data_IF_645387615750
#
_entry.id   IF_645387615750
#
_cell.length_a   1.000
_cell.length_b   1.000
_cell.length_c   1.000
_cell.angle_alpha   90.00
_cell.angle_beta   90.00
_cell.angle_gamma   90.00
#
_symmetry.space_group_name_H-M   'P 1'
#
loop_
_entity.id
_entity.type
_entity.pdbx_description
1 polymer ?
#
# COMPACT_ATOMS: atom_id res chain seq x y z
N UNK A 1 -9.21 -12.25 15.72
CA UNK A 1 -7.70 -11.53 15.93
C UNK A 1 -6.96 -12.48 16.96
N UNK A 2 -7.22 -12.20 17.99
CA UNK A 2 -6.76 -12.78 19.27
C UNK A 2 -6.42 -14.16 19.02
N UNK A 3 -7.66 -14.94 19.04
CA UNK A 3 -7.71 -16.38 18.84
C UNK A 3 -6.68 -17.12 17.72
N UNK A 4 -6.36 -16.40 16.53
CA UNK A 4 -5.62 -16.61 15.67
C UNK A 4 -4.14 -15.99 15.74
N UNK A 5 -3.72 -15.26 16.27
CA UNK A 5 -2.23 -15.10 17.07
C UNK A 5 -2.08 -16.16 17.42
N UNK A 6 -3.20 -16.46 18.99
CA UNK A 6 -2.89 -17.31 20.06
C UNK A 6 -2.72 -18.70 19.28
N UNK A 7 -3.30 -19.02 18.45
CA UNK A 7 -3.08 -20.68 17.21
C UNK A 7 -1.49 -20.10 16.88
N UNK A 8 -1.23 -19.00 16.08
CA UNK A 8 -0.04 -19.27 15.47
C UNK A 8 0.69 -19.09 16.31
N UNK A 9 1.02 -18.31 17.45
CA UNK A 9 1.99 -18.83 18.38
C UNK A 9 1.99 -20.10 19.26
N UNK A 10 0.82 -20.96 19.71
CA UNK A 10 0.99 -21.94 20.50
C UNK A 10 0.77 -23.28 19.65
N UNK A 11 0.37 -22.82 18.33
CA UNK A 11 0.25 -24.80 17.61
C UNK A 11 1.34 -25.00 16.78
N UNK A 12 1.34 -26.63 16.76
CA UNK A 12 2.09 -26.89 16.49
C UNK A 12 2.85 -26.76 15.14
N UNK A 13 3.89 -27.08 14.15
CA UNK A 13 4.41 -26.91 13.07
C UNK A 13 3.57 -27.46 11.99
N UNK A 14 2.45 -28.39 12.17
CA UNK A 14 2.19 -29.08 11.34
C UNK A 14 0.47 -28.36 11.15
N UNK A 15 -0.02 -28.18 11.94
CA UNK A 15 -0.80 -27.40 12.45
C UNK A 15 -0.81 -25.74 11.73
N UNK A 16 0.15 -25.21 11.48
CA UNK A 16 0.41 -24.01 10.85
C UNK A 16 0.74 -23.90 9.26
N UNK A 17 1.52 -25.37 8.95
CA UNK A 17 1.52 -25.29 7.60
C UNK A 17 -0.24 -25.79 6.88
N UNK A 18 -0.98 -26.82 7.77
CA UNK A 18 -2.28 -26.45 7.01
C UNK A 18 -3.14 -25.57 7.10
N UNK A 19 -3.09 -24.82 8.18
CA UNK A 19 -3.34 -23.21 8.16
C UNK A 19 -3.16 -22.24 6.78
N UNK A 20 -1.76 -22.61 6.85
CA UNK A 20 -1.40 -21.83 5.94
C UNK A 20 -1.39 -22.20 4.29
N UNK A 21 -1.60 -23.07 3.94
CA UNK A 21 -2.06 -23.85 2.77
C UNK A 21 -3.36 -23.67 2.52
N UNK A 22 -4.31 -24.01 3.38
CA UNK A 22 -5.89 -22.83 3.40
C UNK A 22 -6.15 -21.29 3.05
N UNK A 23 -5.43 -20.87 4.02
CA UNK A 23 -5.63 -19.41 3.21
C UNK A 23 -4.48 -18.90 1.92
N UNK A 24 -3.62 -19.79 1.56
CA UNK A 24 -3.21 -20.03 0.70
C UNK A 24 -4.38 -19.94 -0.55
N UNK A 25 -4.93 -21.13 -0.63
CA UNK A 25 -6.07 -21.28 -1.22
C UNK A 25 -7.28 -20.47 -1.28
N UNK A 26 -7.86 -20.03 -0.25
CA UNK A 26 -8.77 -18.92 -0.41
C UNK A 26 -8.25 -17.25 -0.83
N UNK A 27 -6.57 -16.89 -0.85
CA UNK A 27 -6.31 -16.10 -1.38
C UNK A 27 -5.68 -16.12 -2.89
N UNK A 28 -5.61 -16.96 -3.33
CA UNK A 28 -5.30 -17.91 -4.94
C UNK A 28 -6.56 -17.40 -5.73
N UNK A 29 -7.89 -17.84 -4.75
CA UNK A 29 -9.15 -17.77 -5.29
C UNK A 29 -10.10 -16.73 -5.47
N UNK A 30 -9.77 -15.73 -4.32
CA UNK A 30 -10.05 -14.41 -4.05
C UNK A 30 -9.12 -13.74 -5.82
N UNK A 31 -8.04 -14.13 -5.43
CA UNK A 31 -7.04 -13.06 -6.32
C UNK A 31 -7.55 -13.31 -8.01
N UNK A 32 -8.22 -14.51 -7.98
CA UNK A 32 -8.43 -15.13 -9.22
C UNK A 32 -9.85 -14.93 -9.78
N UNK A 33 -10.38 -14.55 -8.88
CA UNK A 33 -12.18 -13.83 -8.81
C UNK A 33 -12.06 -12.37 -9.14
N UNK A 34 -11.00 -11.88 -8.86
CA UNK A 34 -10.43 -10.55 -8.42
C UNK A 34 -10.39 -9.87 -9.96
N UNK A 35 -9.60 -10.71 -10.51
CA UNK A 35 -8.91 -9.90 -11.81
C UNK A 35 -9.82 -10.25 -12.79
N UNK A 36 -11.12 -11.45 -12.97
CA UNK A 36 -11.85 -11.48 -13.43
C UNK A 36 -13.24 -10.40 -13.42
N UNK A 37 -13.37 -9.90 -12.25
CA UNK A 37 -14.41 -8.69 -12.16
C UNK A 37 -13.53 -7.74 -12.29
N UNK A 38 -12.52 -7.48 -12.08
CA UNK A 38 -11.64 -6.32 -12.73
C UNK A 38 -11.74 -6.07 -14.42
N UNK A 39 -10.89 -7.23 -14.74
CA UNK A 39 -11.08 -7.62 -16.40
C UNK A 39 -12.36 -7.34 -16.77
N UNK A 40 -13.71 -7.43 -16.51
CA UNK A 40 -14.78 -7.04 -16.93
C UNK A 40 -15.19 -5.31 -16.41
N UNK A 41 -15.18 -4.92 -15.48
CA UNK A 41 -15.04 -3.34 -15.06
C UNK A 41 -14.43 -2.95 -16.15
N UNK A 42 -12.49 -2.97 -16.55
CA UNK A 42 -12.11 -2.34 -16.90
C UNK A 42 -12.66 -2.19 -18.26
N UNK A 43 -12.92 -3.22 -19.35
CA UNK A 43 -13.41 -2.95 -20.26
C UNK A 43 -14.54 -2.57 -20.79
N UNK A 44 -15.65 -2.26 -19.64
CA UNK A 44 -16.83 -1.74 -19.25
C UNK A 44 -16.54 -0.30 -19.51
N UNK A 45 -15.03 0.44 -19.02
CA UNK A 45 -15.16 1.80 -18.56
C UNK A 45 -14.80 2.10 -20.01
N UNK A 46 -13.54 1.16 -20.53
CA UNK A 46 -13.17 1.34 -22.04
C UNK A 46 -14.64 1.26 -22.78
N UNK A 47 -15.16 0.89 -22.90
CA UNK A 47 -16.58 0.86 -23.87
C UNK A 47 -17.18 2.49 -23.63
N UNK A 48 -17.44 2.71 -22.36
CA UNK A 48 -17.72 4.16 -22.11
C UNK A 48 -16.99 5.40 -22.52
N UNK A 49 -15.43 5.12 -22.66
CA UNK A 49 -14.69 5.96 -23.16
C UNK A 49 -14.63 6.15 -24.58
N UNK A 50 -14.64 4.86 -25.20
CA UNK A 50 -15.06 4.76 -26.62
C UNK A 50 -16.16 6.14 -27.23
N UNK A 51 -17.39 5.45 -26.54
CA UNK A 51 -18.98 5.66 -26.88
C UNK A 51 -18.85 7.63 -26.76
N UNK A 52 -17.87 8.11 -25.29
CA UNK A 52 -17.62 9.29 -25.28
C UNK A 52 -16.76 10.11 -26.21
N UNK A 53 -15.81 9.38 -26.98
CA UNK A 53 -14.88 9.86 -27.77
C UNK A 53 -15.52 10.15 -28.37
N UNK A 54 -16.61 9.49 -29.21
CA UNK A 54 -17.48 9.60 -30.83
C UNK A 54 -18.22 10.38 -30.61
N UNK A 55 -18.73 10.70 -29.28
CA UNK A 55 -19.96 11.86 -29.00
C UNK A 55 -19.27 13.38 -29.08
N UNK A 56 -17.76 13.40 -28.98
CA UNK A 56 -17.10 14.55 -28.65
C UNK A 56 -16.88 14.69 -29.93
N UNK A 57 -17.16 14.06 -31.16
CA UNK A 57 -16.10 14.01 -32.45
C UNK A 57 -14.53 13.60 -32.53
N UNK A 58 -14.30 13.05 -31.37
CA UNK A 58 -12.82 12.32 -31.42
C UNK A 58 -12.72 11.01 -32.06
N UNK A 59 -12.88 11.29 -33.41
CA UNK A 59 -13.16 10.04 -34.41
C UNK A 59 -11.76 9.32 -34.24
N UNK A 60 -10.27 9.92 -34.26
CA UNK A 60 -8.53 9.50 -34.20
C UNK A 60 -8.89 8.34 -32.47
N UNK A 61 -9.13 9.50 -31.69
CA UNK A 61 -8.93 8.54 -30.11
C UNK A 61 -10.26 7.76 -30.33
N UNK A 62 -11.59 7.54 -30.67
CA UNK A 62 -12.20 6.55 -31.02
C UNK A 62 -11.87 5.07 -31.42
N UNK A 63 -11.02 5.55 -33.00
CA UNK A 63 -10.49 4.53 -33.59
C UNK A 63 -9.69 3.92 -32.64
N UNK A 64 -8.15 4.39 -32.05
CA UNK A 64 -7.79 3.95 -31.14
C UNK A 64 -7.70 2.99 -29.94
N UNK A 65 -8.73 3.43 -29.70
CA UNK A 65 -9.28 3.03 -27.92
C UNK A 65 -10.56 1.72 -28.66
N UNK A 66 -11.04 1.31 -30.00
CA UNK A 66 -11.42 0.46 -30.32
C UNK A 66 -10.75 -0.62 -31.01
N UNK A 67 -8.74 -0.08 -31.40
CA UNK A 67 -8.00 -1.11 -31.70
C UNK A 67 -7.70 -1.84 -30.66
N UNK A 68 -7.65 -1.33 -29.24
CA UNK A 68 -7.08 -1.83 -28.01
C UNK A 68 -7.89 -2.95 -27.64
N UNK A 69 -6.79 -4.52 -27.20
CA UNK A 69 -7.36 -5.64 -27.39
C UNK A 69 -8.17 -4.88 -26.22
N UNK A 70 -9.07 -6.42 -25.95
CA UNK A 70 -9.48 -6.40 -24.56
C UNK A 70 -8.79 -6.96 -23.30
N UNK A 71 -8.93 -6.28 -22.40
CA UNK A 71 -8.25 -6.99 -20.98
C UNK A 71 -8.78 -7.99 -20.72
N UNK A 72 -7.98 -9.24 -20.54
CA UNK A 72 -8.27 -10.17 -19.85
C UNK A 72 -7.79 -10.42 -18.49
N UNK A 73 -8.44 -11.83 -17.74
CA UNK A 73 -7.81 -11.54 -15.93
C UNK A 73 -6.20 -11.67 -16.09
N UNK A 74 -5.75 -12.49 -17.04
CA UNK A 74 -4.37 -12.53 -16.89
C UNK A 74 -3.13 -11.50 -17.51
N UNK A 75 -3.74 -10.68 -17.87
CA UNK A 75 -3.25 -9.37 -17.96
C UNK A 75 -3.30 -8.01 -17.32
N UNK A 76 -3.91 -9.07 -15.96
CA UNK A 76 -4.27 -8.11 -14.73
C UNK A 76 -2.92 -8.82 -13.65
N UNK A 77 -1.84 -8.46 -13.24
CA UNK A 77 -0.86 -8.78 -12.14
C UNK A 77 -1.08 -8.59 -11.01
N UNK A 78 -1.52 -9.41 -10.01
CA UNK A 78 -1.24 -8.94 -8.34
C UNK A 78 0.15 -8.42 -8.32
N UNK A 79 -0.03 -7.26 -7.59
CA UNK A 79 1.67 -6.19 -7.27
C UNK A 79 1.96 -6.76 -6.25
N UNK A 80 2.80 -7.39 -5.35
CA UNK A 80 3.34 -7.95 -4.52
C UNK A 80 2.39 -6.64 -2.76
N UNK A 81 1.70 -7.60 -2.46
CA UNK A 81 1.15 -7.40 -0.87
C UNK A 81 2.63 -7.95 0.32
N UNK A 82 2.58 -6.95 1.15
CA UNK A 82 3.72 -7.53 2.31
C UNK A 82 4.07 -8.38 2.84
N UNK A 83 4.91 -9.40 1.81
CA UNK A 83 5.69 -9.91 2.32
C UNK A 83 6.46 -10.82 1.59
N UNK A 84 7.62 -10.43 0.91
CA UNK A 84 8.33 -10.75 0.06
C UNK A 84 8.77 -12.56 0.10
N UNK A 85 8.59 -13.28 1.02
CA UNK A 85 8.43 -14.72 1.23
C UNK A 85 7.46 -15.18 0.43
N UNK A 86 7.35 -16.27 -0.60
CA UNK A 86 5.78 -16.27 -1.22
C UNK A 86 5.29 -17.48 -0.28
N UNK A 87 5.26 -17.49 0.93
CA UNK A 87 4.83 -18.06 2.06
C UNK A 87 3.33 -17.78 2.79
N UNK A 88 2.81 -17.40 2.27
CA UNK A 88 1.14 -17.14 3.16
C UNK A 88 1.22 -17.42 4.67
N UNK A 89 1.39 -16.97 5.36
CA UNK A 89 1.64 -17.05 6.79
C UNK A 89 -0.13 -16.54 7.73
N UNK A 90 -0.68 -17.40 8.66
CA UNK A 90 -2.26 -17.42 9.58
C UNK A 90 -1.63 -16.14 10.02
N UNK A 91 -2.46 -14.94 10.22
CA UNK A 91 -2.28 -13.41 10.64
C UNK A 91 -1.62 -12.84 10.24
N UNK A 92 -0.94 -12.62 8.74
CA UNK A 92 0.18 -12.21 8.00
C UNK A 92 -0.70 -11.14 7.32
N UNK A 93 -0.39 -9.65 7.42
CA UNK A 93 -1.30 -8.74 6.73
C UNK A 93 -0.84 -8.83 5.15
N UNK A 94 -2.14 -8.72 4.82
CA UNK A 94 -2.48 -8.80 3.22
C UNK A 94 -2.30 -7.40 2.05
N UNK A 95 -1.31 -6.42 1.93
CA UNK A 95 -1.81 -5.57 1.06
C UNK A 95 -1.50 -5.70 -0.54
N UNK A 96 -2.90 -5.81 -0.67
CA UNK A 96 -3.23 -6.18 -2.25
C UNK A 96 -3.17 -4.88 -3.16
N UNK A 97 -2.26 -4.56 -4.22
CA UNK A 97 -2.20 -4.01 -5.60
C UNK A 97 -2.00 -4.91 -6.88
N UNK A 98 -3.00 -4.49 -7.35
CA UNK A 98 -3.41 -5.16 -9.12
C UNK A 98 -2.95 -3.94 -9.77
N UNK A 99 -2.14 -4.40 -10.60
CA UNK A 99 -1.70 -3.66 -12.30
C UNK A 99 -2.18 -3.82 -13.76
N UNK A 100 -2.17 -3.30 -14.54
CA UNK A 100 -3.14 -3.96 -15.75
C UNK A 100 -2.26 -2.89 -16.61
N UNK A 101 -1.43 -3.91 -18.08
CA UNK A 101 -1.13 -2.85 -18.81
C UNK A 101 -2.30 -2.18 -19.25
N UNK A 102 -1.33 -0.61 -19.67
CA UNK A 102 -1.93 0.35 -20.59
C UNK A 102 -2.42 0.08 -21.64
N UNK A 103 -4.07 0.30 -21.94
CA UNK A 103 -4.59 0.46 -23.24
C UNK A 103 -3.90 1.54 -24.57
N UNK A 104 -4.21 1.30 -25.78
CA UNK A 104 -3.24 1.74 -26.64
C UNK A 104 -4.49 3.48 -26.37
N UNK A 105 -3.82 4.43 -27.02
CA UNK A 105 -4.61 6.03 -26.55
C UNK A 105 -4.50 6.44 -25.26
N UNK A 106 -3.99 5.65 -24.34
CA UNK A 106 -4.58 6.18 -22.74
C UNK A 106 -3.05 6.88 -22.37
N UNK A 107 -3.04 7.74 -21.85
CA UNK A 107 -1.85 9.20 -21.61
C UNK A 107 -1.68 8.44 -20.56
N UNK A 108 -0.05 8.01 -20.10
CA UNK A 108 0.75 7.80 -19.63
C UNK A 108 2.06 9.03 -19.11
N UNK A 109 2.48 8.74 -17.96
CA UNK A 109 3.72 9.30 -17.82
C UNK A 109 4.96 8.13 -18.21
N UNK A 110 5.61 8.77 -18.88
CA UNK A 110 6.99 7.67 -19.07
C UNK A 110 8.34 8.42 -18.68
N UNK A 111 9.17 7.85 -18.24
CA UNK A 111 10.87 8.55 -18.09
C UNK A 111 11.33 9.23 -19.24
N UNK A 112 11.68 10.30 -19.39
CA UNK A 112 12.84 11.07 -20.26
C UNK A 112 13.84 10.57 -21.03
N UNK A 113 13.90 10.14 -22.07
CA UNK A 113 15.16 9.17 -22.90
C UNK A 113 16.55 10.31 -22.12
N UNK A 114 17.65 9.31 -21.31
CA UNK A 114 18.68 10.38 -20.81
C UNK A 114 18.39 10.99 -19.61
N UNK A 115 16.93 11.56 -18.86
CA UNK A 115 17.09 11.90 -17.57
C UNK A 115 15.69 11.05 -17.01
N UNK A 116 15.79 9.83 -16.44
CA UNK A 116 14.90 9.11 -15.79
C UNK A 116 14.16 9.70 -14.89
N UNK A 117 14.84 11.07 -14.03
CA UNK A 117 14.00 11.48 -13.10
C UNK A 117 12.78 12.90 -13.43
N UNK A 118 12.79 12.79 -14.56
CA UNK A 118 11.85 13.76 -15.75
C UNK A 118 10.83 12.96 -16.37
N UNK A 119 9.65 13.23 -16.14
CA UNK A 119 8.26 12.50 -16.45
C UNK A 119 7.81 13.16 -17.51
N UNK A 120 7.58 12.59 -19.24
CA UNK A 120 6.60 13.48 -19.88
C UNK A 120 5.60 12.24 -19.95
N UNK A 121 4.56 13.09 -20.40
CA UNK A 121 3.23 12.89 -20.74
C UNK A 121 3.14 12.28 -21.91
N UNK A 122 2.46 11.05 -22.49
CA UNK A 122 2.64 10.46 -24.11
C UNK A 122 1.61 9.97 -24.14
N UNK A 123 0.85 9.70 -25.44
CA UNK A 123 0.09 8.27 -25.63
C UNK A 123 0.38 7.26 -26.01
N UNK A 124 0.12 6.15 -25.47
CA UNK A 124 0.30 4.34 -25.56
C UNK A 124 -0.01 4.37 -27.30
N UNK A 125 0.92 3.35 -27.92
CA UNK A 125 0.57 3.28 -29.25
C UNK A 125 -0.07 1.98 -29.03
N UNK A 126 -0.55 1.41 -30.10
CA UNK A 126 -0.72 -0.02 -30.57
C UNK A 126 -0.35 -1.12 -30.00
N UNK A 127 1.32 -1.03 -29.71
CA UNK A 127 2.24 -1.91 -29.72
C UNK A 127 2.85 -2.07 -28.00
N UNK A 128 1.77 -1.09 -27.31
CA UNK A 128 1.87 -0.79 -25.61
C UNK A 128 3.38 0.15 -25.19
N UNK A 129 4.01 0.58 -26.04
CA UNK A 129 4.90 1.75 -26.46
C UNK A 129 4.34 3.48 -25.84
N UNK A 130 5.28 3.68 -25.96
CA UNK A 130 5.09 5.89 -26.31
C UNK A 130 6.11 6.07 -26.57
N UNK A 131 5.96 7.05 -27.70
CA UNK A 131 7.25 7.85 -28.46
C UNK A 131 6.69 8.81 -27.49
N UNK A 132 8.31 9.05 -27.58
CA UNK A 132 8.89 10.36 -26.67
C UNK A 132 10.00 11.04 -27.62
N UNK A 133 10.09 12.07 -26.84
CA UNK A 133 11.55 12.99 -27.77
C UNK A 133 12.69 13.22 -26.46
N UNK A 134 13.63 12.28 -27.28
CA UNK A 134 14.88 12.38 -26.44
C UNK A 134 15.26 13.04 -26.61
N UNK A 135 16.56 13.42 -25.52
CA UNK A 135 17.37 14.44 -25.16
C UNK A 135 17.97 15.01 -26.40
N UNK A 136 18.54 14.22 -27.49
CA UNK A 136 19.01 14.34 -28.75
C UNK A 136 18.25 14.84 -29.91
N UNK A 137 16.74 14.84 -29.46
CA UNK A 137 16.01 15.70 -30.17
C UNK A 137 15.28 14.38 -31.50
N UNK A 138 15.41 12.82 -31.05
CA UNK A 138 14.77 12.07 -32.20
C UNK A 138 13.90 11.24 -31.35
N UNK A 139 12.86 11.22 -31.81
CA UNK A 139 11.76 10.21 -31.43
C UNK A 139 12.55 8.58 -30.85
N UNK A 140 12.25 8.41 -29.62
CA UNK A 140 12.48 6.99 -28.96
C UNK A 140 11.35 6.28 -28.69
N UNK A 141 10.74 5.11 -29.05
CA UNK A 141 10.27 4.39 -27.89
C UNK A 141 10.22 3.67 -27.10
N UNK A 142 9.51 3.79 -26.16
CA UNK A 142 10.29 3.88 -24.42
C UNK A 142 8.58 2.48 -24.24
N UNK A 143 8.93 1.48 -23.12
CA UNK A 143 7.53 0.65 -22.74
C UNK A 143 6.69 1.54 -21.89
N UNK A 144 5.50 1.24 -21.86
CA UNK A 144 4.49 2.43 -21.53
C UNK A 144 4.51 1.36 -20.28
N UNK A 145 4.33 2.12 -18.59
CA UNK A 145 4.51 1.09 -17.71
C UNK A 145 3.19 1.06 -17.58
N UNK A 146 3.27 -0.40 -16.48
CA UNK A 146 1.68 -0.84 -15.82
C UNK A 146 1.40 0.17 -15.31
N UNK A 147 0.04 0.15 -15.15
CA UNK A 147 -1.21 1.03 -14.40
C UNK A 147 -1.91 0.61 -12.69
N UNK A 148 -1.56 0.78 -11.91
CA UNK A 148 -2.72 0.40 -10.90
C UNK A 148 -4.11 0.32 -11.33
N UNK A 149 -4.50 -0.69 -11.35
CA UNK A 149 -5.92 -0.57 -11.03
C UNK A 149 -6.43 0.56 -9.64
N UNK A 150 -7.41 1.46 -10.54
CA UNK A 150 -7.70 2.60 -8.96
C UNK A 150 -8.15 2.10 -7.31
N UNK A 151 -7.83 2.59 -6.57
CA UNK A 151 -8.22 1.88 -5.06
C UNK A 151 -9.35 1.56 -5.00
N UNK A 152 -10.57 2.22 -5.50
CA UNK A 152 -11.87 2.01 -4.97
C UNK A 152 -12.50 0.92 -5.84
N UNK A 153 -11.89 0.60 -7.15
CA UNK A 153 -12.16 -0.28 -8.27
C UNK A 153 -12.08 -1.36 -7.64
N UNK A 154 -10.38 -1.39 -7.04
CA UNK A 154 -10.14 -2.49 -6.44
C UNK A 154 -10.78 -3.11 -5.67
N UNK A 155 -10.85 -2.29 -4.50
CA UNK A 155 -10.69 -2.57 -3.01
C UNK A 155 -12.52 -3.23 -3.40
N UNK A 156 -13.70 -2.21 -4.25
CA UNK A 156 -14.80 -2.75 -4.46
C UNK A 156 -14.78 -4.10 -4.62
N UNK A 157 -14.06 -4.89 -5.82
CA UNK A 157 -13.88 -6.11 -6.28
C UNK A 157 -13.46 -7.14 -5.50
N UNK A 158 -12.50 -6.35 -5.01
CA UNK A 158 -11.81 -7.99 -3.79
C UNK A 158 -12.20 -8.01 -2.69
N UNK A 159 -12.95 -6.82 -1.86
CA UNK A 159 -13.56 -7.29 -0.89
C UNK A 159 -14.41 -7.95 -0.75
N UNK A 160 -15.54 -7.61 -1.87
CA UNK A 160 -16.66 -8.58 -2.52
C UNK A 160 -16.34 -9.94 -2.42
N UNK A 161 -15.29 -10.24 -3.06
CA UNK A 161 -14.49 -11.66 -4.14
C UNK A 161 -14.17 -12.35 -2.76
N UNK A 162 -13.18 -11.46 -1.27
CA UNK A 162 -12.79 -12.50 -0.23
C UNK A 162 -14.18 -12.74 0.30
N UNK A 163 -15.30 -11.87 0.67
CA UNK A 163 -16.14 -12.12 1.44
C UNK A 163 -16.77 -13.31 0.43
N UNK A 164 -16.99 -13.39 -0.41
CA UNK A 164 -17.93 -14.66 -1.04
C UNK A 164 -16.64 -15.70 -1.09
N UNK A 165 -15.46 -15.55 -1.23
CA UNK A 165 -14.50 -16.65 -1.26
C UNK A 165 -14.74 -17.57 0.53
N UNK A 166 -14.62 -16.46 1.97
CA UNK A 166 -14.33 -17.21 2.86
C UNK A 166 -15.29 -17.30 3.69
N UNK A 167 -16.82 -16.75 3.45
CA UNK A 167 -17.79 -17.06 4.07
C UNK A 167 -18.65 -18.06 3.13
N UNK A 168 -18.50 -18.40 1.49
CA UNK A 168 -18.96 -19.13 0.51
C UNK A 168 -20.51 -18.50 0.99
N UNK A 169 -20.99 -17.18 0.74
CA UNK A 169 -22.28 -16.45 0.73
C UNK A 169 -21.92 -15.44 -0.50
N UNK A 170 -23.35 -15.21 -1.63
CA UNK A 170 -22.91 -14.06 -1.83
C UNK A 170 -22.18 -12.66 -1.31
N UNK A 171 -21.83 -12.10 -1.87
CA UNK A 171 -21.93 -10.49 -1.20
C UNK A 171 -22.89 -10.06 -0.95
N UNK A 172 -23.94 -9.83 -2.25
CA UNK A 172 -25.09 -9.55 -1.95
C UNK A 172 -25.79 -9.33 -1.03
N UNK A 173 -25.65 -10.63 0.22
CA UNK A 173 -26.75 -10.85 1.23
C UNK A 173 -26.06 -10.40 2.23
N UNK A 174 -25.13 -9.61 2.23
CA UNK A 174 -24.71 -8.84 3.12
C UNK A 174 -24.47 -7.27 2.81
N UNK A 175 -24.19 -6.17 4.58
CA UNK A 175 -24.15 -5.15 4.03
C UNK A 175 -22.65 -4.35 3.46
N UNK A 176 -22.53 -3.55 2.84
CA UNK A 176 -21.44 -3.63 2.10
C UNK A 176 -20.18 -2.91 3.24
N UNK A 177 -20.81 -2.42 4.63
CA UNK A 177 -20.07 -2.41 5.84
C UNK A 177 -19.65 -3.77 6.57
N UNK A 178 -20.42 -5.08 6.35
CA UNK A 178 -20.00 -5.96 6.72
C UNK A 178 -19.05 -6.39 6.07
N UNK A 179 -18.84 -6.79 4.66
CA UNK A 179 -18.25 -6.84 3.64
C UNK A 179 -17.07 -6.62 3.69
N UNK A 180 -16.68 -4.94 3.87
CA UNK A 180 -15.73 -4.23 4.09
C UNK A 180 -15.14 -4.67 5.29
N UNK A 181 -15.73 -4.78 6.76
CA UNK A 181 -15.07 -5.30 7.75
C UNK A 181 -14.66 -6.16 7.80
N UNK A 182 -15.03 -7.37 7.20
CA UNK A 182 -14.56 -8.96 6.97
C UNK A 182 -12.69 -8.98 6.52
N UNK A 183 -12.77 -7.79 5.48
CA UNK A 183 -11.43 -7.66 5.24
C UNK A 183 -11.03 -7.15 6.10
N UNK A 184 -11.27 -6.10 7.10
CA UNK A 184 -10.64 -5.48 7.99
C UNK A 184 -9.82 -6.08 8.89
N UNK A 185 -10.78 -7.13 9.39
CA UNK A 185 -11.03 -8.24 10.61
C UNK A 185 -9.96 -9.29 9.48
N UNK A 186 -9.52 -8.98 8.31
CA UNK A 186 -8.17 -9.64 7.98
C UNK A 186 -6.94 -9.52 7.75
N UNK A 187 -6.90 -8.09 7.96
CA UNK A 187 -6.26 -7.28 7.29
C UNK A 187 -5.67 -7.09 5.80
N UNK A 188 -7.04 -7.13 5.48
CA UNK A 188 -6.98 -7.00 4.38
C UNK A 188 -6.69 -5.73 3.33
N UNK A 189 -5.61 -5.73 3.20
CA UNK A 189 -5.85 -3.80 2.62
C UNK A 189 -5.18 -3.59 1.12
N UNK A 190 -6.56 -2.96 0.70
CA UNK A 190 -6.16 -2.73 -1.01
C UNK A 190 -5.52 -1.30 -1.40
N UNK A 191 -4.29 -1.04 -2.13
CA UNK A 191 -3.69 -0.26 -2.61
C UNK A 191 -3.68 0.23 -3.85
N UNK A 192 -3.20 0.98 -4.37
CA UNK A 192 -2.77 1.75 -5.63
C UNK A 192 -1.69 2.82 -5.12
N UNK A 193 -0.73 3.06 -6.48
CA UNK A 193 0.25 4.13 -5.82
C UNK A 193 0.15 5.30 -5.36
N UNK A 194 -0.82 5.41 -5.93
CA UNK A 194 -1.64 7.34 -5.09
C UNK A 194 -2.34 6.85 -3.82
N UNK A 195 -2.65 5.77 -3.46
CA UNK A 195 -3.08 5.28 -2.30
C UNK A 195 -2.16 6.26 -1.28
N UNK A 196 -3.35 6.74 -0.12
CA UNK A 196 -2.58 6.99 1.27
C UNK A 196 -1.41 6.13 1.97
N UNK A 197 -1.91 4.97 1.87
CA UNK A 197 -1.25 3.44 2.58
C UNK A 197 0.16 3.26 1.45
N UNK A 198 -0.02 3.73 0.17
CA UNK A 198 1.30 3.11 -0.54
C UNK A 198 2.50 3.65 -0.61
N UNK A 199 3.76 3.01 -0.46
CA UNK A 199 5.07 3.26 -0.06
C UNK A 199 5.41 3.72 -1.59
N UNK A 200 5.08 4.96 -1.83
CA UNK A 200 5.56 5.62 -2.82
C UNK A 200 5.05 5.49 -4.07
N UNK A 201 5.85 6.04 -5.36
CA UNK A 201 4.88 5.87 -6.51
C UNK A 201 5.37 5.26 -7.74
N UNK A 202 6.15 4.46 -7.35
CA UNK A 202 6.96 3.40 -8.17
C UNK A 202 7.07 2.01 -7.54
N UNK A 203 6.86 1.32 -8.36
CA UNK A 203 6.72 -0.50 -8.06
C UNK A 203 7.94 -0.52 -6.96
N UNK A 204 9.25 0.18 -7.09
CA UNK A 204 10.63 -0.08 -6.50
C UNK A 204 10.25 0.35 -5.10
N UNK A 205 9.80 1.47 -4.95
CA UNK A 205 9.34 1.93 -3.29
C UNK A 205 9.14 1.20 -2.44
N UNK A 206 8.19 0.44 -2.58
CA UNK A 206 7.56 0.00 -1.98
C UNK A 206 8.74 -1.40 -1.16
N UNK A 207 9.72 -1.79 -2.37
CA UNK A 207 10.68 -3.06 -2.45
C UNK A 207 11.67 -2.93 -1.66
N UNK A 208 12.29 -1.16 -1.56
CA UNK A 208 13.03 -0.09 -0.99
C UNK A 208 12.28 -0.39 0.31
N UNK A 209 10.96 0.27 0.91
CA UNK A 209 10.68 0.25 1.87
C UNK A 209 10.93 -1.23 2.50
N UNK A 210 10.54 -2.02 1.96
CA UNK A 210 10.14 -3.65 2.91
C UNK A 210 11.50 -4.10 3.03
N UNK A 211 12.65 -4.21 1.80
CA UNK A 211 13.34 -5.23 2.37
C UNK A 211 15.13 -4.43 1.67
N UNK A 212 14.89 -2.93 1.47
CA UNK A 212 15.92 -2.38 0.82
C UNK A 212 16.38 -0.94 1.42
N UNK A 213 16.69 -0.71 2.35
CA UNK A 213 16.48 0.20 3.84
C UNK A 213 17.88 1.17 3.12
N UNK A 214 18.57 0.50 2.15
CA UNK A 214 19.78 1.26 1.86
C UNK A 214 19.64 1.86 0.37
N UNK A 215 18.18 1.78 0.29
CA UNK A 215 18.11 2.34 -0.98
C UNK A 215 17.04 3.67 -1.27
N UNK A 216 17.38 4.51 -2.45
CA UNK A 216 16.35 5.80 -2.50
C UNK A 216 14.77 5.42 -2.60
N UNK A 217 14.25 6.61 -2.37
CA UNK A 217 12.42 6.32 -2.28
C UNK A 217 12.96 7.20 -3.34
N UNK A 218 11.93 7.50 -4.58
CA UNK A 218 11.38 7.92 -5.54
C UNK A 218 10.54 9.19 -5.24
N UNK A 219 9.93 8.84 -4.10
CA UNK A 219 9.09 9.79 -3.62
C UNK A 219 9.05 9.33 -1.97
N UNK A 220 10.29 10.39 -1.54
CA UNK A 220 10.35 10.11 0.10
C UNK A 220 8.91 10.55 0.59
N UNK A 221 8.62 12.05 0.56
CA UNK A 221 7.14 12.25 1.31
C UNK A 221 6.25 11.91 1.14
N UNK A 222 5.66 11.07 0.25
CA UNK A 222 4.59 9.92 -0.10
C UNK A 222 4.38 8.85 1.01
N UNK A 223 6.02 7.92 1.03
CA UNK A 223 6.43 7.32 2.09
C UNK A 223 6.29 7.81 3.41
N UNK A 224 7.04 9.00 3.50
CA UNK A 224 6.78 9.10 5.27
C UNK A 224 4.95 9.86 5.36
N UNK A 225 4.20 10.02 4.66
CA UNK A 225 3.00 10.56 4.49
C UNK A 225 2.31 8.61 4.86
N UNK A 226 2.88 7.75 3.95
CA UNK A 226 2.10 6.38 4.41
C UNK A 226 2.72 5.52 5.61
N UNK A 227 3.74 6.10 6.26
CA UNK A 227 4.05 5.63 7.64
C UNK A 227 3.37 6.27 8.83
N UNK A 228 2.79 7.14 8.58
CA UNK A 228 2.35 8.37 9.41
C UNK A 228 0.80 7.91 9.45
N UNK A 229 0.14 7.47 7.74
CA UNK A 229 -1.34 7.37 7.97
C UNK A 229 -2.09 6.11 8.37
N UNK A 230 -1.40 4.97 8.03
CA UNK A 230 -1.54 3.44 8.98
C UNK A 230 -1.78 4.20 10.57
N UNK A 231 -0.99 4.59 11.45
CA UNK A 231 -1.31 4.93 12.52
C UNK A 231 -2.80 6.07 12.80
N UNK A 232 -2.60 6.93 12.06
CA UNK A 232 -4.10 7.93 12.10
C UNK A 232 -5.22 7.44 11.69
N UNK A 233 -5.24 6.41 11.07
CA UNK A 233 -6.91 6.03 10.30
C UNK A 233 -6.93 4.86 11.79
N UNK A 234 -5.86 4.64 12.49
CA UNK A 234 -6.78 3.72 13.77
C UNK A 234 -6.60 4.61 14.86
N UNK A 235 -6.11 5.73 15.24
CA UNK A 235 -6.22 6.48 16.07
C UNK A 235 -7.70 7.65 15.96
N UNK A 236 -7.96 7.64 14.55
CA UNK A 236 -8.94 8.35 14.05
C UNK A 236 -10.32 7.39 14.24
N UNK A 237 -10.33 5.73 14.01
CA UNK A 237 -11.43 4.74 14.04
C UNK A 237 -11.58 4.99 15.74
N UNK A 238 -10.26 4.53 16.54
CA UNK A 238 -10.61 4.86 18.22
C UNK A 238 -11.56 5.97 18.77
N UNK A 239 -11.46 6.95 17.98
CA UNK A 239 -12.07 7.91 18.19
C UNK A 239 -13.10 8.17 17.97
N UNK A 240 -14.05 7.32 16.79
CA UNK A 240 -15.05 7.69 16.07
C UNK A 240 -15.99 6.39 17.03
N UNK A 241 -15.34 5.55 17.48
CA UNK A 241 -15.61 4.45 18.50
C UNK A 241 -16.21 4.78 19.42
N UNK A 242 -15.32 5.68 20.54
CA UNK A 242 -15.66 6.33 22.04
C UNK A 242 -16.78 7.47 21.80
N UNK A 243 -16.74 8.04 20.74
CA UNK A 243 -17.60 9.07 20.13
C UNK A 243 -19.13 8.19 20.48
N UNK A 244 -18.67 6.97 20.18
CA UNK A 244 -20.45 5.97 19.43
C UNK A 244 -20.35 5.07 20.77
N UNK A 245 -19.96 5.53 21.78
CA UNK A 245 -19.87 4.27 22.86
C UNK A 245 -19.42 2.75 23.01
N UNK A 246 -18.35 2.84 21.76
CA UNK A 246 -18.46 1.41 21.44
C UNK A 246 -16.46 1.57 22.35
N UNK A 247 -16.31 1.34 23.57
CA UNK A 247 -15.25 2.30 24.57
C UNK A 247 -14.29 0.85 24.12
N UNK A 248 -14.58 -0.80 24.13
CA UNK A 248 -13.61 -1.26 24.39
C UNK A 248 -13.10 -1.64 22.55
N UNK A 249 -13.75 -1.66 21.82
CA UNK A 249 -13.72 -1.40 20.27
C UNK A 249 -12.30 -0.30 20.20
N UNK A 250 -12.96 1.06 20.96
CA UNK A 250 -11.95 2.16 20.53
C UNK A 250 -10.66 2.02 21.29
N UNK A 251 -10.69 0.96 22.53
CA UNK A 251 -9.14 1.29 23.46
C UNK A 251 -8.56 0.16 22.23
N UNK A 252 -9.22 -0.79 21.55
CA UNK A 252 -8.57 -1.78 20.90
C UNK A 252 -7.81 -1.38 19.66
N UNK A 253 -8.77 -0.32 19.04
CA UNK A 253 -8.12 0.50 18.22
C UNK A 253 -6.94 0.82 18.24
N UNK A 254 -7.15 2.07 19.48
CA UNK A 254 -5.86 3.02 19.91
C UNK A 254 -4.67 2.25 20.38
N UNK A 255 -5.19 0.88 20.49
CA UNK A 255 -3.63 -0.34 20.55
C UNK A 255 -3.27 -0.67 19.53
N UNK A 256 -3.60 -0.85 18.09
CA UNK A 256 -3.30 -1.27 17.15
C UNK A 256 -2.81 0.39 16.43
N UNK A 257 -3.18 1.25 16.63
CA UNK A 257 -2.77 2.75 16.17
C UNK A 257 -1.33 2.74 16.95
N UNK A 258 -1.18 2.33 17.76
CA UNK A 258 -0.01 2.31 18.54
C UNK A 258 0.88 1.56 18.19
N UNK A 259 0.68 0.22 17.81
CA UNK A 259 1.34 -1.05 17.33
C UNK A 259 1.81 -0.93 15.84
N UNK A 260 0.94 -0.07 15.21
CA UNK A 260 1.45 0.25 13.98
C UNK A 260 2.34 1.56 13.95
N UNK A 261 2.57 2.69 14.71
CA UNK A 261 3.60 3.21 14.97
C UNK A 261 5.17 2.85 15.38
N UNK A 262 5.02 1.34 16.12
CA UNK A 262 6.44 0.83 16.76
C UNK A 262 6.69 0.41 15.88
N UNK A 263 5.54 -1.09 15.05
CA UNK A 263 6.33 -1.41 14.00
C UNK A 263 6.84 -0.75 12.81
N UNK A 264 6.56 0.46 12.39
CA UNK A 264 6.86 1.38 11.42
C UNK A 264 8.18 2.33 12.28
N UNK A 265 7.99 2.71 12.94
CA UNK A 265 9.69 2.75 13.72
C UNK A 265 10.77 1.52 14.02
N UNK A 266 10.60 0.29 14.06
CA UNK A 266 11.01 -0.70 13.99
C UNK A 266 11.69 -1.00 12.58
N UNK A 267 10.97 -1.46 11.92
CA UNK A 267 11.19 -1.87 10.12
C UNK A 267 11.43 -0.51 9.57
N UNK A 268 11.18 0.15 9.40
CA UNK A 268 11.67 1.90 8.67
C UNK A 268 12.71 2.21 8.85
N UNK A 269 12.38 3.01 10.25
CA UNK A 269 13.21 4.22 10.76
C UNK A 269 14.32 3.81 11.10
N UNK A 270 14.18 2.83 12.15
CA UNK A 270 15.73 1.88 12.34
C UNK A 270 16.95 1.44 11.64
N UNK A 271 16.33 0.77 10.48
CA UNK A 271 16.84 -0.33 9.78
C UNK A 271 16.96 1.02 9.37
N UNK A 272 16.76 1.81 8.38
CA UNK A 272 16.65 2.79 7.52
C UNK A 272 18.12 3.88 8.36
N UNK A 273 17.72 4.20 9.45
CA UNK A 273 19.02 4.71 9.88
C UNK A 273 20.45 4.32 10.03
N UNK A 274 20.38 2.99 10.34
CA UNK A 274 21.13 2.06 10.28
C UNK A 274 21.88 1.65 9.42
N UNK A 275 21.27 1.83 8.27
CA UNK A 275 21.97 1.76 6.86
C UNK A 275 22.31 3.37 6.39
N UNK A 276 21.81 4.49 6.83
CA UNK A 276 22.93 5.83 6.29
C UNK A 276 24.24 5.66 7.45
N UNK A 277 23.75 5.30 8.57
CA UNK A 277 24.88 5.21 9.82
C UNK A 277 26.40 4.16 9.21
N UNK A 278 25.98 3.11 8.50
CA UNK A 278 26.66 2.38 7.52
C UNK A 278 28.00 2.79 6.84
N UNK A 279 28.59 1.92 6.18
CA UNK A 279 29.66 2.82 5.08
C UNK A 279 28.93 2.87 3.78
N UNK A 280 28.98 3.77 2.97
CA UNK A 280 29.90 4.68 3.27
C UNK A 280 29.33 6.19 4.58
N UNK A 281 29.93 6.51 5.86
CA UNK A 281 28.90 6.42 6.57
C UNK A 281 28.57 7.89 6.10
N UNK A 282 27.74 8.35 6.32
CA UNK A 282 27.06 10.12 6.62
C UNK A 282 27.36 10.62 7.91
N UNK A 283 28.66 11.15 7.81
CA UNK A 283 29.21 11.92 9.06
C UNK A 283 28.40 13.13 9.65
N UNK A 284 27.46 13.36 8.50
CA UNK A 284 26.34 14.78 8.98
C UNK A 284 25.12 14.44 9.56
N UNK A 285 24.49 12.80 9.75
CA UNK A 285 23.04 12.24 10.03
C UNK A 285 22.96 12.46 11.11
N UNK A 286 21.73 13.26 11.75
CA UNK A 286 21.67 13.87 12.59
C UNK A 286 21.26 13.13 13.37
N UNK A 287 21.32 13.25 15.21
CA UNK A 287 20.46 11.85 16.50
C UNK A 287 19.15 11.92 15.95
N UNK A 288 18.54 10.77 16.27
CA UNK A 288 17.40 10.61 16.41
C UNK A 288 16.42 11.40 17.38
N UNK A 289 15.48 12.20 17.52
CA UNK A 289 14.55 12.82 18.49
C UNK A 289 14.32 12.26 20.06
N UNK A 290 15.33 12.24 20.96
CA UNK A 290 15.38 11.46 21.65
C UNK A 290 13.67 11.77 22.49
N UNK A 291 12.83 12.72 22.07
CA UNK A 291 11.49 12.74 22.31
C UNK A 291 10.64 12.00 21.98
N UNK A 292 10.57 11.55 20.74
CA UNK A 292 10.05 11.24 19.85
C UNK A 292 10.31 9.33 19.48
N UNK A 293 11.69 9.14 20.32
CA UNK A 293 12.14 7.46 20.71
C UNK A 293 11.90 7.47 22.22
N UNK A 294 11.15 8.28 23.10
CA UNK A 294 10.62 8.02 24.39
C UNK A 294 9.31 7.82 24.22
N UNK A 295 8.40 8.38 23.53
CA UNK A 295 7.33 8.91 22.72
C UNK A 295 6.87 7.30 22.29
N UNK A 296 7.44 6.83 21.21
CA UNK A 296 7.53 5.26 20.84
C UNK A 296 7.32 4.05 21.49
N UNK A 297 8.40 4.59 22.36
CA UNK A 297 8.48 3.38 23.60
C UNK A 297 7.64 3.15 24.61
N UNK A 298 6.92 4.78 24.71
CA UNK A 298 5.43 4.39 25.71
C UNK A 298 4.69 3.03 24.66
N UNK A 299 4.92 3.63 23.51
CA UNK A 299 3.53 2.98 22.66
C UNK A 299 3.68 1.50 22.68
N UNK A 300 5.00 1.18 22.38
CA UNK A 300 5.76 -0.45 22.39
C UNK A 300 4.71 -0.94 23.76
N UNK A 301 5.23 -0.19 24.80
CA UNK A 301 4.96 -0.70 26.35
C UNK A 301 3.54 -1.04 26.03
N UNK A 302 2.43 -0.47 25.82
CA UNK A 302 1.18 -0.80 25.14
C UNK A 302 1.44 -2.24 24.38
N UNK A 303 1.91 -2.19 22.97
CA UNK A 303 1.95 -3.35 22.73
C UNK A 303 2.76 -4.80 23.37
N UNK A 304 3.39 -4.40 24.48
CA UNK A 304 3.96 -5.29 24.94
C UNK A 304 2.68 -5.86 26.45
N UNK A 305 1.51 -4.71 26.27
CA UNK A 305 0.59 -5.32 27.24
C UNK A 305 1.21 -4.96 28.81
N UNK A 306 2.31 -4.05 28.90
CA UNK A 306 2.46 -3.42 30.53
C UNK A 306 2.13 -2.05 30.89
N UNK A 307 1.08 -1.35 29.85
CA UNK A 307 0.56 0.00 30.32
C UNK A 307 -0.70 -0.43 29.28
N UNK A 308 -2.13 0.47 29.73
CA UNK A 308 -3.41 0.53 28.86
C UNK A 308 -3.12 1.42 27.82
N UNK A 309 -3.59 1.40 26.47
CA UNK A 309 -3.51 2.80 25.72
C UNK A 309 -3.93 4.26 26.30
N UNK A 310 -5.06 4.10 27.46
CA UNK A 310 -5.33 5.35 28.35
C UNK A 310 -4.03 5.61 28.88
N UNK A 311 -2.88 5.06 29.68
CA UNK A 311 -1.93 5.31 30.55
C UNK A 311 -0.80 5.79 29.23
N UNK A 312 -0.85 5.30 28.12
CA UNK A 312 0.04 5.45 27.21
C UNK A 312 -0.40 7.38 26.97
N UNK A 313 -1.55 7.15 26.37
CA UNK A 313 -1.62 8.79 25.85
C UNK A 313 -1.33 9.89 27.30
N UNK A 314 -1.87 9.64 28.33
CA UNK A 314 -0.99 10.71 29.63
C UNK A 314 -0.01 10.39 29.80
N UNK A 315 0.88 10.00 29.53
CA UNK A 315 2.26 9.36 29.49
C UNK A 315 2.87 10.28 28.26
N UNK A 316 2.57 10.09 26.65
CA UNK A 316 2.63 11.17 25.58
C UNK A 316 1.98 12.77 25.88
N UNK A 317 1.46 12.59 26.27
CA UNK A 317 0.93 14.09 27.25
C UNK A 317 2.35 15.16 27.65
N UNK A 318 2.70 14.34 28.30
CA UNK A 318 3.59 14.92 29.50
C UNK A 318 4.84 14.95 28.54
N UNK A 319 5.13 14.19 28.03
CA UNK A 319 6.08 14.71 26.86
C UNK A 319 5.79 15.13 25.61
N UNK A 320 4.78 15.97 25.49
CA UNK A 320 4.05 17.07 24.65
C UNK A 320 3.72 16.50 23.24
N UNK A 321 3.50 15.35 23.31
CA UNK A 321 2.84 14.63 22.55
C UNK A 321 1.51 14.01 22.47
N UNK A 322 0.61 13.92 21.35
CA UNK A 322 -0.38 13.32 21.03
C UNK A 322 -0.28 11.63 20.22
N UNK A 323 -0.87 10.52 20.53
CA UNK A 323 -1.16 9.43 19.32
C UNK A 323 -0.66 10.27 18.39
N UNK A 324 -1.73 11.00 17.48
CA UNK A 324 -1.58 11.64 15.98
C UNK A 324 -0.33 12.06 15.99
N UNK A 325 0.70 12.73 17.00
CA UNK A 325 1.48 13.88 16.59
C UNK A 325 2.90 12.99 16.43
N UNK A 326 2.82 11.86 17.34
CA UNK A 326 3.57 10.71 17.37
C UNK A 326 4.10 9.99 15.69
N UNK A 327 2.67 9.44 15.59
CA UNK A 327 2.37 8.96 14.10
C UNK A 327 3.40 10.11 13.12
N UNK A 328 2.80 11.50 12.95
CA UNK A 328 3.19 12.50 12.00
C UNK A 328 4.80 12.79 12.03
N UNK A 329 5.62 12.42 13.58
CA UNK A 329 6.63 12.41 13.70
C UNK A 329 7.76 11.35 13.16
N UNK A 330 6.94 10.26 13.25
CA UNK A 330 7.51 9.40 12.66
C UNK A 330 7.69 8.89 11.03
N UNK A 331 6.48 9.53 10.46
CA UNK A 331 6.65 9.82 9.14
C UNK A 331 7.69 10.87 8.59
N UNK A 332 7.91 11.89 9.38
CA UNK A 332 8.87 13.14 9.28
C UNK A 332 10.24 12.62 9.28
N UNK A 333 10.65 11.97 10.20
CA UNK A 333 11.60 11.09 10.57
C UNK A 333 12.06 10.48 9.61
N UNK A 334 11.25 9.34 8.79
CA UNK A 334 11.90 8.67 7.37
C UNK A 334 12.06 9.16 6.58
N UNK A 335 11.28 10.03 6.12
CA UNK A 335 10.96 11.54 5.34
C UNK A 335 12.52 12.34 5.01
N UNK A 336 12.94 12.68 6.53
CA UNK A 336 14.20 13.10 6.90
C UNK A 336 15.74 11.99 6.65
N UNK A 337 15.64 10.97 7.00
CA UNK A 337 16.33 9.99 6.90
C UNK A 337 16.85 9.56 5.25
N UNK A 338 15.93 9.74 4.71
CA UNK A 338 16.51 9.88 2.94
C UNK A 338 17.23 10.72 2.39
N UNK A 339 17.03 12.07 2.83
CA UNK A 339 17.44 13.02 2.50
C UNK A 339 19.26 13.24 2.64
N UNK A 340 19.70 12.22 3.60
CA UNK A 340 21.05 11.58 4.21
C UNK A 340 21.68 10.44 3.66
N UNK A 341 20.81 9.69 2.99
CA UNK A 341 20.91 8.76 2.22
C UNK A 341 22.17 8.71 0.58
N UNK A 342 23.42 8.29 1.11
CA UNK A 342 24.20 8.28 0.77
C UNK A 342 24.61 8.53 -0.95
N UNK A 343 23.54 7.50 -1.34
CA UNK A 343 23.00 7.06 -2.63
C UNK A 343 22.77 8.30 -3.96
N UNK A 344 21.51 9.06 -3.46
CA UNK A 344 21.39 10.36 -4.08
C UNK A 344 22.63 10.31 -5.20
N UNK A 345 22.15 10.80 -6.32
CA UNK A 345 23.24 11.13 -7.34
C UNK A 345 22.96 12.63 -6.91
N UNK A 346 24.25 13.45 -6.88
CA UNK A 346 24.44 14.83 -7.10
C UNK A 346 23.59 15.74 -7.62
#
# INVERSE_FOLDING_TARGET
KQAIWEINRNADDATKRAMNEEMRKVYDETDQRTKKDLADRLNAEQKKRIEAAEKAGNHELAKLLKEAPEIKPDDIEVFNPTNPTAEVKVGADRDVTMRVKPSAGQIVKVPQPGNPSKQVAGRVNADGTVTVRGSDGKDVQVKAPDIDVPHSMLKEAYEKNFYETVTGKKASEASPEDVSNLAKEYDQACTDRLHPEAYGSRPEDLDTAMHHPDRDFSDPEQVGQAASYKGQEKFKEAEDQWKAGKYKEAESSMAEGMRQMTKQWKNQVLKRRDAVAGPPRNANLPPIDSKLQKAVSIMDDVVAGKISPADAEGMLLKLGHTPISVANDVGKQLEMLQKFWPGGIP
#
